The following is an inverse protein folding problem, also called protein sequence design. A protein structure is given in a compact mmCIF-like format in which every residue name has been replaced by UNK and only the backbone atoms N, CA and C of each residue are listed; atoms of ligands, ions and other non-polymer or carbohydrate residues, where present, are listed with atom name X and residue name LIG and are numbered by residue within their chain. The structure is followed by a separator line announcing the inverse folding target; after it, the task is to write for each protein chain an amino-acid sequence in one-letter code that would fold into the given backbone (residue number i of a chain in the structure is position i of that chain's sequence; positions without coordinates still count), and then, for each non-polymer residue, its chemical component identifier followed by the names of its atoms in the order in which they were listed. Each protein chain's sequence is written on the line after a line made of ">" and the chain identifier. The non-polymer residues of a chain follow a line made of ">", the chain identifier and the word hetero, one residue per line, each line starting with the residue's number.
data_IF_228062416712
#
_entry.id   IF_228062416712
#
_cell.length_a   1.000
_cell.length_b   1.000
_cell.length_c   1.000
_cell.angle_alpha   90.00
_cell.angle_beta   90.00
_cell.angle_gamma   90.00
#
_symmetry.space_group_name_H-M   'P 1'
#
loop_
_entity.id
_entity.type
_entity.pdbx_description
1 polymer ?
#
# COMPACT_ATOMS: atom_id res chain seq x y z
N UNK A 1 -21.25 13.62 3.28
CA UNK A 1 -20.04 14.32 2.87
C UNK A 1 -19.41 13.22 3.57
N UNK A 2 -17.89 12.66 3.11
CA UNK A 2 -17.17 11.94 3.71
C UNK A 2 -16.51 12.60 4.60
N UNK A 3 -16.43 11.45 6.29
CA UNK A 3 -15.74 12.20 7.24
C UNK A 3 -14.17 12.24 7.42
N UNK A 4 -13.59 11.06 7.00
CA UNK A 4 -12.35 10.22 6.45
C UNK A 4 -12.23 9.81 5.34
N UNK A 5 -11.10 10.14 4.54
CA UNK A 5 -10.43 9.66 3.64
C UNK A 5 -9.38 8.57 3.74
N UNK A 6 -9.01 7.36 3.01
CA UNK A 6 -7.59 6.70 3.58
C UNK A 6 -7.22 6.50 2.12
N UNK A 7 -6.04 7.37 1.63
CA UNK A 7 -5.09 6.79 0.72
C UNK A 7 -4.13 5.82 0.99
N UNK A 8 -4.40 4.52 0.89
CA UNK A 8 -3.70 3.39 1.06
C UNK A 8 -2.07 3.67 0.54
N UNK A 9 -2.00 3.95 -1.37
CA UNK A 9 -1.47 3.32 -2.22
C UNK A 9 -1.58 4.26 -3.45
N UNK A 10 -0.92 4.06 -4.56
CA UNK A 10 -1.20 4.85 -5.74
C UNK A 10 0.17 4.11 -6.87
N UNK A 11 -0.14 2.92 -7.42
CA UNK A 11 0.74 2.03 -8.37
C UNK A 11 -0.30 2.12 -9.32
N UNK A 12 -0.05 1.84 -10.94
CA UNK A 12 -0.66 1.66 -12.08
C UNK A 12 -1.64 0.77 -11.88
N UNK A 13 -2.66 0.47 -12.49
CA UNK A 13 -3.65 -0.62 -12.74
C UNK A 13 -4.21 0.04 -14.04
N UNK A 14 -4.28 -1.15 -14.65
CA UNK A 14 -5.00 -1.60 -15.85
C UNK A 14 -5.03 -0.14 -16.80
N UNK A 15 -3.95 0.48 -17.26
CA UNK A 15 -4.09 1.88 -17.75
C UNK A 15 -4.51 2.04 -19.02
N UNK A 16 -5.19 0.83 -20.00
CA UNK A 16 -6.34 1.08 -20.66
C UNK A 16 -7.27 1.25 -19.90
N UNK A 17 -7.99 1.43 -19.03
CA UNK A 17 -9.28 1.77 -18.15
C UNK A 17 -9.18 2.63 -17.79
N UNK A 18 -8.46 2.95 -16.78
CA UNK A 18 -8.38 4.10 -15.57
C UNK A 18 -7.54 4.86 -15.59
N UNK A 19 -6.43 5.10 -17.06
CA UNK A 19 -5.91 5.96 -17.66
C UNK A 19 -4.47 6.29 -16.71
N UNK A 20 -3.71 7.28 -17.11
CA UNK A 20 -2.32 7.83 -16.08
C UNK A 20 -2.54 7.69 -14.92
N UNK A 21 -1.49 7.19 -14.14
CA UNK A 21 -1.43 7.35 -12.63
C UNK A 21 -1.38 8.73 -12.29
N UNK A 22 -1.35 9.88 -12.71
CA UNK A 22 -0.98 11.06 -12.43
C UNK A 22 -2.48 11.57 -12.75
N UNK A 23 -3.41 10.99 -13.93
CA UNK A 23 -5.00 11.49 -13.28
C UNK A 23 -5.63 10.97 -12.48
N UNK A 24 -5.04 9.45 -12.20
CA UNK A 24 -5.45 8.96 -10.55
C UNK A 24 -5.36 9.85 -9.58
N UNK A 25 -3.71 10.51 -9.51
CA UNK A 25 -3.55 10.94 -8.41
C UNK A 25 -4.26 12.26 -8.37
N UNK A 26 -4.30 13.18 -9.29
CA UNK A 26 -4.91 14.40 -9.65
C UNK A 26 -6.61 14.40 -9.41
N UNK A 27 -7.43 13.76 -9.48
CA UNK A 27 -8.71 13.21 -8.74
C UNK A 27 -8.76 12.85 -7.15
N UNK A 28 -7.54 12.08 -6.68
CA UNK A 28 -7.48 12.08 -5.43
C UNK A 28 -7.38 12.64 -4.77
N UNK A 29 -6.49 14.11 -4.98
CA UNK A 29 -5.84 15.58 -4.59
C UNK A 29 -7.20 16.34 -4.81
N UNK A 30 -8.19 16.73 -5.99
CA UNK A 30 -9.41 17.52 -5.97
C UNK A 30 -9.92 16.89 -5.43
N UNK A 31 -10.64 15.58 -4.70
CA UNK A 31 -11.33 14.95 -3.77
C UNK A 31 -11.33 15.38 -2.54
N UNK A 32 -10.09 15.43 -1.74
CA UNK A 32 -9.17 15.95 -0.36
C UNK A 32 -9.45 17.41 -0.59
N UNK A 33 -9.04 18.60 -1.43
CA UNK A 33 -9.41 19.49 -1.68
C UNK A 33 -10.32 19.70 -1.54
N UNK A 34 -11.65 19.56 -2.49
CA UNK A 34 -13.38 19.34 -2.08
C UNK A 34 -13.69 19.30 -0.73
N UNK A 35 -13.02 18.62 0.26
CA UNK A 35 -13.95 18.42 1.38
C UNK A 35 -13.02 18.90 2.15
N UNK A 36 -12.17 19.87 2.96
CA UNK A 36 -11.24 20.47 3.20
C UNK A 36 -11.22 20.03 5.25
N UNK A 37 -13.11 19.93 5.39
CA UNK A 37 -13.37 19.05 6.74
C UNK A 37 -13.17 17.77 6.84
N UNK A 38 -13.09 16.99 6.06
CA UNK A 38 -12.30 15.67 6.19
C UNK A 38 -10.89 15.57 6.62
N UNK A 39 -10.85 14.15 7.32
CA UNK A 39 -9.51 13.74 7.78
C UNK A 39 -9.12 12.80 6.54
N UNK A 40 -7.66 13.04 6.11
CA UNK A 40 -7.10 12.23 4.78
C UNK A 40 -5.95 11.83 5.83
N UNK A 41 -6.59 10.24 5.99
CA UNK A 41 -5.04 9.40 6.27
C UNK A 41 -4.46 8.66 5.49
N UNK A 42 -3.34 9.53 5.12
CA UNK A 42 -2.21 9.00 3.55
C UNK A 42 -1.01 8.16 4.07
N UNK A 43 -0.94 7.34 3.75
CA UNK A 43 0.86 6.53 3.80
C UNK A 43 1.51 7.72 3.56
N UNK A 44 2.55 8.11 4.29
CA UNK A 44 3.51 9.11 4.20
C UNK A 44 4.80 8.56 3.10
N UNK A 45 4.50 7.12 2.62
CA UNK A 45 5.90 6.22 2.33
C UNK A 45 5.73 6.66 0.48
N UNK A 46 4.32 6.80 0.51
CA UNK A 46 4.20 6.74 -0.83
C UNK A 46 4.02 8.17 -1.51
N UNK A 47 5.17 9.08 -2.39
CA UNK A 47 4.91 10.21 -3.11
C UNK A 47 3.77 10.44 -3.44
N UNK A 48 3.24 9.73 -4.31
CA UNK A 48 1.94 10.15 -4.84
C UNK A 48 0.80 10.00 -4.23
N UNK A 49 1.01 9.29 -3.30
CA UNK A 49 -0.15 9.46 -2.37
C UNK A 49 -0.26 11.04 -1.57
N UNK A 50 1.32 11.12 -0.78
CA UNK A 50 1.71 11.98 -0.15
C UNK A 50 1.31 13.57 -1.37
N UNK A 51 1.90 13.62 -2.88
CA UNK A 51 1.43 14.38 -3.79
C UNK A 51 -0.38 15.40 -3.15
N UNK A 52 -1.32 13.77 -3.88
CA UNK A 52 -2.78 14.05 -3.37
C UNK A 52 -3.47 14.17 -2.29
N UNK A 53 -2.42 14.28 -0.54
CA UNK A 53 -2.90 14.53 0.21
C UNK A 53 -2.46 15.89 0.69
N UNK A 54 -1.55 16.29 0.12
CA UNK A 54 -0.92 17.41 0.93
C UNK A 54 -1.65 18.64 0.58
N UNK A 55 -2.27 19.27 -0.09
CA UNK A 55 -3.35 20.36 0.25
C UNK A 55 -4.44 20.58 1.44
N UNK A 56 -4.98 19.11 1.87
CA UNK A 56 -5.80 19.24 2.99
C UNK A 56 -5.23 19.51 4.27
N UNK A 57 -5.95 20.15 4.89
CA UNK A 57 -5.39 20.71 6.25
C UNK A 57 -5.51 19.86 7.55
N UNK A 58 -6.32 18.61 6.88
CA UNK A 58 -6.21 17.62 8.06
C UNK A 58 -5.90 16.44 7.56
N UNK A 59 -4.52 16.31 7.47
CA UNK A 59 -3.92 14.90 6.96
C UNK A 59 -3.29 14.54 8.08
N UNK A 60 -3.24 12.95 8.61
CA UNK A 60 -2.62 11.74 9.32
C UNK A 60 -1.99 11.25 8.52
N UNK A 61 -0.60 11.76 8.95
CA UNK A 61 0.17 10.69 8.17
C UNK A 61 0.45 9.40 8.48
N UNK A 62 0.80 8.46 8.19
CA UNK A 62 1.08 6.46 8.33
C UNK A 62 2.27 6.09 7.45
N UNK A 63 2.79 5.65 8.54
CA UNK A 63 3.96 5.01 7.76
C UNK A 63 3.93 3.88 7.59
N UNK A 64 3.29 3.31 6.31
CA UNK A 64 2.31 2.26 6.35
C UNK A 64 3.22 1.20 5.08
N UNK A 65 4.18 1.78 4.73
CA UNK A 65 5.72 0.85 3.97
C UNK A 65 5.39 1.94 2.52
N UNK A 66 6.53 2.17 1.81
CA UNK A 66 7.00 2.19 0.71
C UNK A 66 6.04 1.81 -0.62
N UNK A 67 5.69 0.56 0.00
CA UNK A 67 5.37 -0.67 -1.29
C UNK A 67 6.28 -0.52 -2.77
N UNK A 68 5.22 -1.00 -4.18
CA UNK A 68 5.86 -0.59 -5.26
C UNK A 68 6.37 0.83 -5.70
N UNK A 69 7.81 0.88 -5.63
CA UNK A 69 8.22 2.07 -5.84
C UNK A 69 8.56 2.49 -7.44
N UNK A 70 8.24 1.67 -8.48
CA UNK A 70 8.45 1.64 -9.70
C UNK A 70 7.71 2.93 -10.64
N UNK A 71 6.60 3.04 -10.00
CA UNK A 71 5.38 4.28 -10.85
C UNK A 71 5.46 5.61 -10.52
N UNK A 72 6.97 5.91 -9.30
CA UNK A 72 6.93 7.17 -8.34
C UNK A 72 8.29 7.85 -8.60
N UNK A 73 8.99 7.31 -9.72
CA UNK A 73 9.85 8.25 -10.01
C UNK A 73 9.34 9.53 -10.68
N UNK A 74 8.58 10.50 -10.82
CA UNK A 74 8.37 11.61 -11.17
C UNK A 74 7.63 11.80 -10.15
N UNK A 75 7.50 13.08 -9.71
CA UNK A 75 7.01 13.51 -8.43
C UNK A 75 5.53 14.63 -9.44
N UNK A 76 4.65 14.41 -9.66
CA UNK A 76 3.33 14.69 -9.97
C UNK A 76 3.32 16.77 -10.17
N UNK A 77 3.97 16.99 -8.90
CA UNK A 77 4.13 18.54 -8.85
C UNK A 77 5.07 19.05 -9.22
N UNK A 78 6.32 18.40 -9.95
CA UNK A 78 7.78 18.65 -10.03
C UNK A 78 8.15 18.05 -8.95
N UNK A 79 9.74 17.51 -10.32
CA UNK A 79 10.69 17.17 -9.05
C UNK A 79 11.03 15.40 -9.61
N UNK A 80 11.79 14.84 -9.19
CA UNK A 80 12.34 13.61 -9.10
C UNK A 80 12.26 12.73 -7.81
N UNK A 81 11.73 11.86 -7.44
CA UNK A 81 11.91 11.16 -6.24
C UNK A 81 13.34 9.97 -6.41
N UNK A 82 14.31 10.55 -5.10
CA UNK A 82 15.10 9.94 -4.69
C UNK A 82 14.48 9.13 -3.53
N UNK A 83 14.61 7.76 -3.42
CA UNK A 83 14.32 7.00 -2.36
C UNK A 83 15.83 6.29 -1.45
N UNK A 84 15.83 6.22 -0.38
CA UNK A 84 16.44 5.86 0.55
C UNK A 84 15.63 4.64 1.49
N UNK A 85 15.67 3.53 1.42
CA UNK A 85 14.70 2.69 1.96
C UNK A 85 13.02 3.07 1.97
N UNK A 86 12.75 3.42 3.02
CA UNK A 86 11.05 3.70 3.05
C UNK A 86 11.04 5.41 2.89
N UNK A 87 12.81 5.97 3.14
CA UNK A 87 12.55 7.59 3.09
C UNK A 87 12.60 7.96 1.70
N UNK A 88 12.32 9.36 1.55
CA UNK A 88 12.37 9.31 -0.09
C UNK A 88 11.81 11.10 0.67
N UNK A 89 12.80 11.91 -0.77
CA UNK A 89 13.04 13.24 -0.83
C UNK A 89 12.70 13.26 -2.43
N UNK A 90 12.83 15.05 -2.72
CA UNK A 90 12.69 15.05 -4.40
C UNK A 90 13.87 16.19 -4.21
N UNK A 91 14.58 16.10 -5.74
CA UNK A 91 15.42 16.72 -6.47
C UNK A 91 14.31 17.12 -7.56
N UNK A 92 15.07 18.52 -8.01
CA UNK A 92 14.80 19.06 -9.16
C UNK A 92 15.15 17.94 -10.71
N UNK A 93 14.35 18.09 -11.57
CA UNK A 93 14.38 17.22 -12.60
C UNK A 93 14.86 18.27 -13.58
N UNK A 94 14.86 18.94 -13.73
CA UNK A 94 16.00 19.89 -14.57
C UNK A 94 17.05 21.23 -13.56
N UNK A 95 17.68 22.03 -14.45
CA UNK A 95 18.37 22.85 -14.06
C UNK A 95 17.50 23.97 -13.43
N UNK A 96 16.97 24.86 -12.10
CA UNK A 96 16.43 25.97 -12.03
C UNK A 96 15.31 25.57 -11.85
N UNK A 97 14.89 24.21 -11.87
CA UNK A 97 13.14 24.10 -11.28
C UNK A 97 12.94 24.06 -9.51
N UNK A 98 11.97 24.70 -9.47
CA UNK A 98 11.65 24.83 -8.05
C UNK A 98 10.58 23.60 -7.63
N UNK A 99 11.32 23.28 -6.01
CA UNK A 99 10.70 22.05 -5.69
C UNK A 99 9.58 22.41 -4.95
N UNK A 100 8.25 21.62 -4.86
CA UNK A 100 6.80 22.17 -4.03
C UNK A 100 7.98 22.09 -2.27
N UNK A 101 6.94 23.03 -1.50
CA UNK A 101 6.97 22.96 -0.22
C UNK A 101 7.19 22.03 0.24
N UNK A 102 6.70 20.69 0.49
CA UNK A 102 6.48 19.46 0.61
C UNK A 102 7.23 18.58 -0.23
N UNK A 103 8.73 18.59 -0.03
CA UNK A 103 9.49 17.82 -1.23
C UNK A 103 10.42 16.82 -0.22
N UNK A 104 10.04 16.01 0.45
CA UNK A 104 10.10 15.21 1.65
C UNK A 104 9.35 13.92 1.98
N UNK A 105 9.54 13.28 2.44
CA UNK A 105 8.80 12.36 3.33
C UNK A 105 8.74 12.68 4.43
N UNK A 106 6.82 13.26 4.72
CA UNK A 106 6.32 13.64 6.02
C UNK A 106 6.53 12.79 7.07
N UNK A 107 6.93 13.46 8.11
CA UNK A 107 6.76 12.66 10.00
C UNK A 107 5.43 12.06 9.68
N UNK A 108 5.99 10.87 10.32
CA UNK A 108 4.22 10.11 10.46
C UNK A 108 4.02 10.44 11.99
N UNK A 109 2.63 10.26 11.61
CA UNK A 109 2.24 10.28 13.15
C UNK A 109 1.75 8.50 13.74
N UNK A 110 1.09 8.19 12.44
CA UNK A 110 0.73 6.69 12.74
C UNK A 110 1.86 5.69 12.10
N UNK A 111 3.47 4.60 13.55
CA UNK A 111 4.47 3.98 12.34
C UNK A 111 4.22 2.86 13.08
N UNK A 112 4.73 1.46 12.61
CA UNK A 112 5.31 0.49 12.51
C UNK A 112 6.30 0.07 13.64
N UNK A 113 6.23 -0.26 14.51
CA UNK A 113 7.82 -1.03 15.25
C UNK A 113 7.94 -2.91 15.50
N UNK A 114 9.05 -3.26 15.72
CA UNK A 114 8.97 -5.08 15.79
C UNK A 114 8.60 -5.91 14.55
N UNK A 115 8.61 -5.45 13.66
CA UNK A 115 7.75 -5.98 12.36
C UNK A 115 8.32 -7.21 11.98
N UNK A 116 7.18 -8.43 12.38
CA UNK A 116 7.36 -9.83 12.27
C UNK A 116 6.92 -10.48 10.85
N UNK A 117 7.37 -11.06 9.97
CA UNK A 117 6.59 -11.33 8.70
C UNK A 117 6.29 -13.20 9.24
N UNK A 118 5.98 -13.22 10.02
CA UNK A 118 5.66 -14.92 10.42
C UNK A 118 4.37 -15.67 9.60
N UNK A 119 4.66 -17.36 9.09
CA UNK A 119 3.82 -18.21 8.83
C UNK A 119 2.48 -17.86 9.02
N UNK A 120 1.95 -17.81 10.18
CA UNK A 120 0.86 -17.57 10.66
C UNK A 120 0.19 -15.96 10.87
N UNK A 121 0.57 -15.36 10.04
CA UNK A 121 0.21 -13.67 9.64
C UNK A 121 1.03 -13.08 10.33
N UNK A 122 1.55 -11.67 9.59
CA UNK A 122 2.57 -10.89 10.03
C UNK A 122 1.34 -10.42 11.27
N UNK A 123 3.07 -10.07 12.34
CA UNK A 123 2.56 -9.36 13.77
C UNK A 123 3.50 -7.63 13.53
N UNK A 124 2.59 -6.66 14.32
CA UNK A 124 3.83 -5.48 14.25
C UNK A 124 3.28 -4.81 16.03
N UNK A 125 3.81 -3.63 16.39
CA UNK A 125 3.47 -2.67 17.31
C UNK A 125 3.24 -1.49 16.92
N UNK A 126 2.08 -1.52 16.44
CA UNK A 126 1.82 0.23 15.76
C UNK A 126 1.11 1.38 16.93
N UNK A 127 2.56 2.19 16.45
CA UNK A 127 2.73 3.54 17.58
C UNK A 127 1.69 4.73 16.85
N UNK A 128 1.43 5.65 17.58
CA UNK A 128 0.33 6.28 17.29
C UNK A 128 0.44 7.85 17.83
N UNK A 129 -0.14 8.98 17.63
CA UNK A 129 0.09 9.88 18.55
C UNK A 129 -0.10 9.54 20.37
N UNK A 130 0.16 10.96 21.20
CA UNK A 130 -0.72 10.30 22.76
C UNK A 130 0.03 9.51 23.43
N UNK A 131 1.19 8.34 23.04
CA UNK A 131 1.71 7.62 23.62
C UNK A 131 0.62 6.37 23.16
N UNK A 132 -0.16 6.17 21.66
CA UNK A 132 -1.00 5.00 21.89
C UNK A 132 0.52 3.86 21.09
N UNK A 133 -0.13 2.69 21.94
CA UNK A 133 1.06 1.67 21.05
C UNK A 133 0.19 0.61 21.59
N UNK A 134 -0.28 -0.21 20.10
CA UNK A 134 -1.32 -1.52 20.02
C UNK A 134 -0.90 -2.54 19.22
N UNK A 135 -0.84 -3.94 19.59
CA UNK A 135 -0.13 -4.96 19.09
C UNK A 135 -0.93 -5.33 17.81
N UNK A 136 -0.31 -5.59 16.62
CA UNK A 136 -1.25 -5.98 15.56
C UNK A 136 -1.29 -7.68 15.31
N UNK A 137 -1.90 -8.42 15.38
CA UNK A 137 -1.71 -9.65 14.92
C UNK A 137 -2.20 -10.08 13.31
N UNK A 138 -1.89 -9.71 12.58
CA UNK A 138 -3.33 -10.38 11.42
C UNK A 138 -3.07 -11.68 10.90
N UNK A 139 -4.36 -12.02 10.44
CA UNK A 139 -4.45 -13.38 9.97
C UNK A 139 -4.22 -13.36 8.23
N UNK A 140 -4.64 -12.02 7.95
CA UNK A 140 -3.84 -11.78 6.40
C UNK A 140 -2.35 -11.81 6.31
N UNK A 141 -1.86 -12.27 5.48
CA UNK A 141 -0.50 -12.21 5.09
C UNK A 141 0.50 -11.46 4.81
N UNK A 142 1.34 -10.94 4.49
CA UNK A 142 2.36 -10.14 4.13
C UNK A 142 2.40 -8.79 4.74
N UNK A 143 3.39 -7.76 4.04
CA UNK A 143 3.82 -7.03 4.48
C UNK A 143 2.79 -5.57 4.34
N UNK A 144 2.12 -5.79 3.10
CA UNK A 144 1.25 -4.16 2.57
C UNK A 144 0.02 -4.21 3.49
N UNK A 145 -0.31 -5.56 4.20
CA UNK A 145 -1.67 -5.89 4.92
C UNK A 145 -1.29 -4.95 6.47
N UNK A 146 -0.07 -5.24 6.87
CA UNK A 146 0.34 -4.14 8.24
C UNK A 146 -0.09 -2.95 7.95
N UNK A 147 0.41 -2.69 6.66
CA UNK A 147 0.45 -0.87 6.02
C UNK A 147 -1.24 -0.31 6.10
N UNK A 148 -1.80 -1.50 5.68
CA UNK A 148 -3.18 -1.18 5.57
C UNK A 148 -4.10 -1.37 6.78
N UNK A 149 -3.69 -2.08 7.70
CA UNK A 149 -4.21 -2.39 9.24
C UNK A 149 -3.74 -1.02 9.63
N UNK A 150 -2.31 -0.75 9.60
CA UNK A 150 -2.11 0.74 10.60
C UNK A 150 -3.06 1.99 9.71
N UNK A 151 -3.72 2.06 8.81
CA UNK A 151 -4.14 3.12 8.10
C UNK A 151 -5.58 2.92 8.54
N UNK A 152 -5.62 1.68 8.53
CA UNK A 152 -7.79 1.72 9.02
C UNK A 152 -7.61 2.08 10.69
N UNK A 153 -6.64 1.57 11.36
CA UNK A 153 -6.69 1.68 12.53
C UNK A 153 -6.70 3.58 12.71
N UNK A 154 -5.92 3.66 11.93
CA UNK A 154 -5.64 5.64 12.09
C UNK A 154 -6.88 6.14 11.99
N UNK A 155 -7.69 5.43 11.00
CA UNK A 155 -8.78 5.95 10.06
C UNK A 155 -9.94 5.84 11.48
N UNK A 156 -9.86 4.93 12.23
CA UNK A 156 -10.95 4.63 12.77
C UNK A 156 -11.16 5.03 14.14
N UNK A 157 -9.74 5.85 14.62
CA UNK A 157 -9.28 6.54 15.79
C UNK A 157 -9.62 7.98 14.90
N UNK A 158 -9.69 8.62 14.06
CA UNK A 158 -10.11 9.87 13.37
C UNK A 158 -11.46 9.76 13.43
N UNK A 159 -12.08 8.82 13.53
CA UNK A 159 -13.49 8.66 13.70
C UNK A 159 -13.89 8.43 15.45
N UNK A 160 -13.26 8.45 16.52
CA UNK A 160 -13.29 7.91 17.80
C UNK A 160 -13.58 7.08 18.00
N UNK A 161 -13.04 6.01 17.50
CA UNK A 161 -12.75 4.72 17.38
C UNK A 161 -11.60 4.76 18.55
N UNK A 162 -11.71 3.40 20.19
CA UNK A 162 -10.94 3.15 20.74
C UNK A 162 -9.86 2.18 20.12
N UNK A 163 -8.35 2.53 20.11
CA UNK A 163 -7.06 2.27 18.84
C UNK A 163 -7.18 0.75 19.45
N UNK A 164 -7.33 0.02 20.50
CA UNK A 164 -7.39 -1.09 21.10
C UNK A 164 -8.42 -1.90 20.23
N UNK A 165 -9.58 -1.17 20.66
CA UNK A 165 -10.51 -1.79 19.93
C UNK A 165 -10.53 -2.39 18.29
N UNK A 166 -9.88 -0.91 17.29
CA UNK A 166 -9.84 -0.94 16.52
C UNK A 166 -8.64 -1.93 15.66
N UNK A 167 -7.85 -1.98 16.79
CA UNK A 167 -6.81 -3.08 16.11
C UNK A 167 -7.08 -4.48 16.39
N UNK A 168 -7.82 -4.36 17.58
CA UNK A 168 -8.81 -5.83 17.16
C UNK A 168 -9.62 -6.37 16.16
N UNK A 169 -10.18 -5.19 15.90
CA UNK A 169 -11.20 -5.63 14.48
C UNK A 169 -10.45 -6.37 12.95
N UNK A 170 -9.61 -5.23 12.88
CA UNK A 170 -8.72 -5.13 12.37
C UNK A 170 -8.19 -6.54 11.97
N UNK A 171 -7.16 -7.02 13.35
CA UNK A 171 -6.57 -8.13 13.69
C UNK A 171 -7.50 -9.68 13.35
N UNK A 172 -9.17 -9.38 13.45
CA UNK A 172 -10.29 -10.44 13.06
C UNK A 172 -10.20 -10.98 11.44
N UNK A 173 -9.71 -9.78 10.53
CA UNK A 173 -10.19 -10.25 9.32
C UNK A 173 -9.14 -11.23 8.85
N UNK A 174 -9.67 -12.57 7.96
CA UNK A 174 -9.30 -13.75 7.48
C UNK A 174 -9.42 -14.34 5.87
N UNK A 175 -9.83 -13.49 5.98
CA UNK A 175 -10.01 -13.20 3.96
C UNK A 175 -10.11 -11.55 3.74
N UNK A 176 -9.81 -11.94 2.64
CA UNK A 176 -10.48 -10.77 1.22
C UNK A 176 -10.81 -11.20 0.00
N UNK A 177 -12.11 -11.24 -0.11
CA UNK A 177 -12.85 -11.58 -1.15
C UNK A 177 -12.07 -10.95 -2.27
N UNK A 178 -12.22 -12.15 -3.68
CA UNK A 178 -11.07 -12.09 -4.59
C UNK A 178 -10.25 -11.47 -4.38
N UNK A 179 -8.98 -11.46 -3.45
CA UNK A 179 -7.91 -11.27 -3.14
C UNK A 179 -7.06 -12.48 -2.79
N UNK A 180 -7.45 -12.46 -1.25
CA UNK A 180 -6.91 -13.70 -0.94
C UNK A 180 -7.55 -14.78 -0.13
N UNK A 181 -7.73 -16.00 -0.02
CA UNK A 181 -8.34 -16.90 0.48
C UNK A 181 -7.24 -18.59 0.74
N UNK A 182 -7.63 -19.21 1.53
CA UNK A 182 -6.84 -20.34 1.67
C UNK A 182 -8.14 -21.40 1.69
N UNK A 183 -8.27 -22.60 1.24
CA UNK A 183 -9.21 -23.81 0.77
C UNK A 183 -8.20 -25.60 0.90
N UNK A 184 -9.03 -26.11 1.75
CA UNK A 184 -8.41 -26.99 2.08
C UNK A 184 -9.02 -27.88 0.84
N UNK A 185 -7.96 -28.66 -0.28
CA UNK A 185 -8.50 -29.36 -1.51
C UNK A 185 -7.93 -30.87 -0.97
N UNK A 186 -8.57 -32.12 -0.78
CA UNK A 186 -8.29 -32.96 -0.22
C UNK A 186 -6.95 -33.24 0.35
N UNK A 187 -6.67 -32.97 1.73
CA UNK A 187 -6.18 -32.18 2.45
C UNK A 187 -4.56 -32.06 2.46
N UNK A 188 -4.54 -30.95 1.29
CA UNK A 188 -3.59 -30.39 0.92
C UNK A 188 -4.08 -28.84 0.82
N UNK A 189 -3.38 -27.63 1.59
CA UNK A 189 -3.70 -26.74 1.69
C UNK A 189 -3.51 -25.62 0.19
N UNK A 190 -4.47 -24.66 -0.55
CA UNK A 190 -4.28 -24.24 -1.62
C UNK A 190 -4.85 -22.50 -1.44
N UNK A 191 -3.61 -22.29 -1.18
CA UNK A 191 -3.52 -20.63 -1.00
C UNK A 191 -3.85 -19.90 -2.86
N UNK A 192 -4.99 -19.16 -2.64
CA UNK A 192 -5.24 -18.24 -4.08
C UNK A 192 -4.83 -16.84 -3.87
N UNK A 193 -4.03 -16.08 -4.43
CA UNK A 193 -3.61 -14.85 -4.71
C UNK A 193 -3.86 -14.09 -5.79
N UNK A 194 -4.42 -13.05 -6.02
CA UNK A 194 -4.99 -12.36 -7.28
C UNK A 194 -3.98 -11.09 -7.02
N UNK A 195 -3.11 -10.84 -8.24
CA UNK A 195 -2.31 -9.62 -8.18
C UNK A 195 -2.21 -9.50 -10.36
N UNK A 196 -3.12 -7.94 -9.97
CA UNK A 196 -3.12 -7.47 -11.22
C UNK A 196 -2.50 -6.49 -11.98
N UNK A 197 -0.92 -6.07 -11.13
CA UNK A 197 -0.14 -5.10 -11.31
C UNK A 197 1.19 -5.66 -10.73
N UNK A 198 2.25 -5.11 -11.12
CA UNK A 198 3.50 -5.12 -10.56
C UNK A 198 3.63 -5.08 -9.03
N UNK A 199 2.78 -3.89 -8.60
CA UNK A 199 3.22 -4.03 -7.44
C UNK A 199 2.04 -5.43 -6.62
N UNK A 200 1.16 -5.75 -6.90
CA UNK A 200 0.50 -6.87 -6.15
C UNK A 200 0.82 -8.01 -6.81
N UNK A 201 2.27 -8.21 -7.48
CA UNK A 201 2.70 -9.06 -7.99
C UNK A 201 3.82 -9.42 -6.65
N UNK A 202 4.55 -8.39 -6.73
CA UNK A 202 5.63 -8.21 -5.97
C UNK A 202 5.17 -8.68 -4.13
N UNK A 203 4.20 -7.95 -4.10
CA UNK A 203 3.63 -8.62 -2.53
C UNK A 203 3.56 -9.92 -2.63
N UNK A 204 2.60 -10.19 -3.64
CA UNK A 204 2.43 -12.16 -3.51
C UNK A 204 3.34 -12.74 -3.45
N UNK A 205 4.66 -12.39 -4.68
CA UNK A 205 5.90 -13.04 -4.22
C UNK A 205 6.65 -13.37 -2.79
N UNK A 206 6.54 -12.33 -1.79
CA UNK A 206 7.03 -12.01 -0.54
C UNK A 206 6.28 -13.11 0.30
N UNK A 207 4.86 -13.85 -0.30
CA UNK A 207 4.47 -14.42 0.52
C UNK A 207 4.61 -16.33 0.46
N UNK A 208 5.46 -16.46 -0.41
CA UNK A 208 5.76 -17.76 -1.37
C UNK A 208 6.59 -18.34 0.06
N UNK A 209 6.65 -19.27 0.38
CA UNK A 209 8.11 -20.41 0.24
C UNK A 209 9.09 -20.95 -0.48
N UNK A 210 9.64 -21.07 -1.11
CA UNK A 210 10.33 -21.69 -2.35
C UNK A 210 10.45 -23.32 -1.73
N UNK A 211 10.63 -23.54 -0.71
CA UNK A 211 11.01 -24.71 0.30
C UNK A 211 9.86 -25.61 0.14
N UNK A 212 8.74 -25.28 -0.05
CA UNK A 212 7.40 -25.88 0.70
C UNK A 212 6.01 -26.37 -0.67
N UNK A 213 6.14 -24.69 -0.98
CA UNK A 213 5.19 -24.13 -2.13
C UNK A 213 5.31 -24.76 -3.45
N UNK A 214 4.34 -25.50 -4.00
CA UNK A 214 4.36 -25.56 -5.51
C UNK A 214 3.45 -24.34 -6.25
N UNK A 215 4.08 -23.59 -6.85
CA UNK A 215 3.10 -22.49 -7.42
C UNK A 215 2.82 -22.74 -8.90
N UNK A 216 0.84 -22.26 -8.87
CA UNK A 216 0.86 -22.13 -10.43
C UNK A 216 0.23 -20.64 -10.78
N UNK A 217 0.57 -20.26 -11.80
CA UNK A 217 0.83 -18.69 -12.47
C UNK A 217 -0.56 -19.04 -13.14
N UNK A 218 -1.46 -18.43 -13.34
CA UNK A 218 -2.61 -18.25 -14.39
C UNK A 218 -2.76 -16.89 -14.82
N UNK A 219 -2.47 -16.26 -15.76
CA UNK A 219 -2.06 -14.88 -16.30
C UNK A 219 -3.47 -15.34 -17.31
N UNK A 220 -4.20 -13.73 -17.44
CA UNK A 220 -5.60 -13.65 -18.37
C UNK A 220 -5.45 -12.28 -18.92
N UNK A 221 -5.46 -12.13 -20.29
CA UNK A 221 -5.50 -11.36 -20.91
C UNK A 221 -6.67 -10.53 -21.40
N UNK A 222 -7.76 -11.36 -21.22
CA UNK A 222 -9.05 -10.40 -21.38
C UNK A 222 -9.80 -9.88 -20.43
N UNK A 223 -10.52 -9.46 -21.01
CA UNK A 223 -12.03 -8.37 -20.32
C UNK A 223 -12.75 -9.36 -19.22
N UNK A 224 -12.41 -8.99 -17.79
CA UNK A 224 -12.43 -7.83 -16.91
C UNK A 224 -10.89 -7.58 -16.78
N UNK A 225 -9.84 -8.10 -16.75
CA UNK A 225 -8.14 -8.10 -16.20
C UNK A 225 -7.36 -7.16 -16.92
N UNK A 226 -7.76 -6.37 -18.26
CA UNK A 226 -7.30 -5.77 -19.38
C UNK A 226 -6.49 -6.57 -20.15
N UNK A 227 -6.05 -6.16 -21.59
CA UNK A 227 -6.07 -6.86 -22.71
C UNK A 227 -4.45 -6.49 -22.62
N UNK A 228 -3.46 -5.35 -21.86
CA UNK A 228 -2.20 -5.04 -21.67
C UNK A 228 -1.63 -6.29 -21.19
N UNK A 229 -0.72 -7.00 -21.15
CA UNK A 229 0.07 -7.57 -20.17
C UNK A 229 1.48 -7.24 -20.57
N UNK A 230 1.77 -6.09 -20.87
CA UNK A 230 3.07 -5.76 -21.00
C UNK A 230 3.61 -5.16 -19.48
N UNK A 231 2.89 -5.03 -18.31
CA UNK A 231 3.51 -4.98 -16.96
C UNK A 231 4.11 -6.06 -16.62
N UNK A 232 4.09 -7.28 -17.07
CA UNK A 232 4.50 -8.17 -16.51
C UNK A 232 6.16 -8.38 -16.93
N UNK A 233 6.49 -7.62 -17.56
CA UNK A 233 7.97 -7.31 -17.68
C UNK A 233 8.62 -6.80 -16.36
N UNK A 234 7.80 -5.88 -15.78
CA UNK A 234 7.94 -5.11 -14.59
C UNK A 234 7.81 -6.41 -13.56
N UNK A 235 7.80 -7.62 -13.46
CA UNK A 235 7.69 -8.32 -12.47
C UNK A 235 8.91 -9.09 -12.01
N UNK A 236 9.53 -9.36 -11.38
CA UNK A 236 10.31 -9.95 -10.81
C UNK A 236 9.80 -11.35 -10.29
N UNK A 237 10.15 -12.69 -11.04
CA UNK A 237 10.07 -14.03 -11.05
C UNK A 237 11.28 -14.35 -10.08
N UNK A 238 12.05 -14.39 -9.82
CA UNK A 238 13.05 -14.88 -9.69
C UNK A 238 13.07 -15.66 -8.31
N UNK A 239 11.72 -15.32 -6.92
CA UNK A 239 11.57 -15.70 -6.13
C UNK A 239 10.59 -17.11 -6.27
N UNK A 240 10.32 -17.55 -7.63
CA UNK A 240 9.43 -19.03 -7.77
C UNK A 240 10.88 -19.92 -8.25
N UNK A 241 11.87 -19.30 -8.98
CA UNK A 241 12.87 -20.72 -9.32
C UNK A 241 13.10 -21.06 -8.75
N UNK A 242 12.54 -22.37 -8.46
CA UNK A 242 13.30 -23.74 -8.55
C UNK A 242 14.65 -23.83 -7.80
N UNK A 243 15.21 -23.94 -7.18
CA UNK A 243 16.72 -24.95 -7.83
C UNK A 243 16.72 -25.75 -8.30
N UNK A 244 17.00 -26.33 -9.92
CA UNK A 244 17.02 -27.31 -10.65
C UNK A 244 17.92 -28.12 -9.91
#
# INVERSE_FOLDING_TARGET
>A
KPAVFVYLNLSRDQLDRVGEIGSVERRLRDGASAHPGAVVVANCDDPLIVSAAADNPNVVWVAAGAGWGGDSAAYPRGGRVVRSGEDWHLIPAFDGEELPELSSRPQPQWWLEDIELAPEGPRATLRGPDGVSVPLKLKLPGRANLGNAAQAVAAAVAMGIDPAAAAAAVSSVTEVAGRYSVHDVNGRSARLMLAKNPAGWQEAMTMIDPRVDQVVIGVNGQVPDGQDLSWLWDVDFSAVKQPG
#
